data_IF_974413727185
#
_entry.id   IF_974413727185
#
_cell.length_a   1.000
_cell.length_b   1.000
_cell.length_c   1.000
_cell.angle_alpha   90.00
_cell.angle_beta   90.00
_cell.angle_gamma   90.00
#
_symmetry.space_group_name_H-M   'P 1'
#
loop_
_entity.id
_entity.type
_entity.pdbx_description
1 polymer ?
#
# COMPACT_ATOMS: atom_id res chain seq x y z
N UNK A 1 43.87 -31.80 -78.72
CA UNK A 1 43.26 -30.93 -77.33
C UNK A 1 43.01 -29.96 -77.00
N UNK A 2 41.70 -29.35 -76.97
CA UNK A 2 41.67 -27.95 -76.76
C UNK A 2 41.63 -27.52 -75.70
N UNK A 3 42.35 -26.39 -74.75
CA UNK A 3 42.90 -25.72 -73.62
C UNK A 3 41.58 -24.97 -73.02
N UNK A 4 40.22 -25.63 -72.49
CA UNK A 4 39.18 -24.82 -72.13
C UNK A 4 39.01 -25.06 -71.01
N UNK A 5 40.18 -24.83 -69.33
CA UNK A 5 40.07 -25.12 -68.60
C UNK A 5 40.86 -24.06 -67.58
N UNK A 6 41.27 -22.77 -68.19
CA UNK A 6 42.20 -22.06 -67.09
C UNK A 6 41.49 -20.60 -67.34
N UNK A 7 39.75 -20.15 -66.76
CA UNK A 7 39.63 -18.94 -66.21
C UNK A 7 39.18 -19.14 -64.85
N UNK A 8 40.19 -18.41 -64.48
CA UNK A 8 39.83 -17.79 -63.42
C UNK A 8 38.12 -18.10 -62.26
N UNK A 9 37.85 -18.36 -62.05
CA UNK A 9 36.54 -18.63 -61.15
C UNK A 9 35.81 -17.58 -60.70
N UNK A 10 34.98 -16.87 -61.43
CA UNK A 10 34.28 -15.46 -61.42
C UNK A 10 33.79 -15.22 -59.79
N UNK A 11 33.62 -16.64 -59.22
CA UNK A 11 32.51 -16.62 -57.90
C UNK A 11 33.68 -16.58 -57.29
N UNK A 12 34.90 -16.99 -56.78
CA UNK A 12 36.02 -16.77 -56.09
C UNK A 12 35.76 -15.27 -54.84
N UNK A 13 35.40 -15.03 -53.95
CA UNK A 13 35.43 -14.43 -53.46
C UNK A 13 36.90 -13.57 -52.91
N UNK A 14 36.91 -12.42 -53.46
CA UNK A 14 38.43 -11.77 -53.12
C UNK A 14 38.59 -11.17 -52.03
N UNK A 15 40.00 -11.66 -51.49
CA UNK A 15 40.28 -11.70 -50.55
C UNK A 15 40.36 -10.12 -49.41
N UNK A 16 39.47 -9.44 -48.53
CA UNK A 16 39.30 -8.18 -48.92
C UNK A 16 40.88 -7.59 -48.14
N UNK A 17 40.66 -6.29 -48.14
CA UNK A 17 42.26 -5.41 -47.98
C UNK A 17 42.57 -6.13 -46.69
N UNK A 18 44.11 -6.06 -46.04
CA UNK A 18 44.62 -5.82 -44.91
C UNK A 18 44.18 -4.80 -44.01
N UNK A 19 43.95 -3.93 -44.58
CA UNK A 19 42.81 -2.50 -43.91
C UNK A 19 41.71 -2.99 -43.45
N UNK A 20 41.34 -3.66 -44.07
CA UNK A 20 39.41 -4.07 -44.41
C UNK A 20 38.98 -3.69 -42.64
N UNK A 21 39.47 -4.60 -41.26
CA UNK A 21 39.28 -4.10 -40.45
C UNK A 21 39.17 -2.96 -39.43
N UNK A 22 39.87 -2.06 -39.77
CA UNK A 22 40.36 -0.75 -39.66
C UNK A 22 39.25 0.28 -39.91
N UNK A 23 38.86 -0.28 -40.68
CA UNK A 23 37.55 0.75 -41.66
C UNK A 23 36.46 0.57 -40.72
N UNK A 24 35.95 -0.83 -39.53
CA UNK A 24 35.11 -1.19 -38.96
C UNK A 24 35.48 -0.66 -37.58
N UNK A 25 36.25 -0.86 -36.96
CA UNK A 25 36.88 -0.31 -36.48
C UNK A 25 37.18 1.11 -36.17
N UNK A 26 37.84 1.88 -36.75
CA UNK A 26 37.95 3.11 -36.80
C UNK A 26 36.35 4.08 -37.19
N UNK A 27 35.47 3.65 -37.44
CA UNK A 27 33.95 3.53 -37.36
C UNK A 27 33.22 4.12 -36.46
N UNK A 28 34.09 3.34 -35.15
CA UNK A 28 33.54 3.66 -33.77
C UNK A 28 34.07 4.80 -33.34
N UNK A 29 35.41 5.12 -33.86
CA UNK A 29 35.77 6.14 -33.02
C UNK A 29 35.49 7.20 -32.67
N UNK A 30 33.68 7.35 -33.52
CA UNK A 30 33.36 8.57 -33.10
C UNK A 30 32.03 8.06 -31.94
N UNK A 31 32.67 6.90 -31.20
CA UNK A 31 31.75 6.33 -30.35
C UNK A 31 31.95 7.39 -29.13
N UNK A 32 30.86 7.77 -28.35
CA UNK A 32 31.24 8.14 -27.03
C UNK A 32 31.77 6.89 -25.90
N UNK A 33 32.92 7.13 -25.42
CA UNK A 33 33.81 6.39 -24.70
C UNK A 33 33.03 5.79 -23.72
N UNK A 34 33.47 4.60 -23.49
CA UNK A 34 32.67 3.48 -22.98
C UNK A 34 32.71 3.73 -21.58
N UNK A 35 33.31 4.81 -21.08
CA UNK A 35 33.43 5.47 -19.45
C UNK A 35 32.20 6.51 -19.89
N UNK A 36 32.32 7.22 -20.61
CA UNK A 36 30.63 8.80 -20.60
C UNK A 36 29.89 7.41 -20.27
N UNK A 37 29.52 6.05 -21.13
CA UNK A 37 28.42 5.13 -21.67
C UNK A 37 27.84 4.78 -19.96
N UNK A 38 29.44 4.46 -19.27
CA UNK A 38 28.88 4.19 -17.75
C UNK A 38 28.38 5.27 -17.15
N UNK A 39 28.95 6.06 -17.04
CA UNK A 39 28.80 6.86 -16.29
C UNK A 39 27.40 7.58 -16.09
N UNK A 40 26.94 7.54 -17.30
CA UNK A 40 24.96 7.96 -17.72
C UNK A 40 24.46 6.55 -17.51
N UNK A 41 24.75 5.46 -17.23
CA UNK A 41 24.33 4.53 -17.23
C UNK A 41 23.79 4.38 -15.35
N UNK A 42 25.04 4.57 -14.63
CA UNK A 42 25.57 4.80 -13.42
C UNK A 42 24.22 6.10 -12.74
N UNK A 43 24.14 7.56 -13.67
CA UNK A 43 23.30 8.45 -13.02
C UNK A 43 22.35 8.06 -13.33
N UNK A 44 21.56 6.93 -14.37
CA UNK A 44 20.32 6.58 -14.82
C UNK A 44 19.80 5.73 -14.05
N UNK A 45 20.68 4.97 -13.41
CA UNK A 45 20.23 3.49 -12.27
C UNK A 45 20.09 4.42 -10.78
N UNK A 46 20.67 5.11 -10.39
CA UNK A 46 20.30 6.48 -8.99
C UNK A 46 19.38 6.87 -9.45
N UNK A 47 18.85 7.84 -10.36
CA UNK A 47 17.86 8.79 -10.58
C UNK A 47 16.37 7.53 -10.35
N UNK A 48 16.48 6.26 -11.26
CA UNK A 48 16.17 4.82 -10.96
C UNK A 48 15.37 4.66 -9.39
N UNK A 49 16.26 4.46 -8.44
CA UNK A 49 16.40 4.38 -7.39
C UNK A 49 15.43 5.35 -6.30
N UNK A 50 16.24 6.49 -6.81
CA UNK A 50 15.35 7.54 -5.79
C UNK A 50 13.78 7.60 -6.42
N UNK A 51 13.03 7.35 -7.96
CA UNK A 51 11.80 7.50 -8.18
C UNK A 51 11.33 6.11 -7.21
N UNK A 52 11.83 4.90 -7.19
CA UNK A 52 11.45 3.74 -6.51
C UNK A 52 11.20 4.28 -5.62
N UNK A 53 12.32 4.41 -4.06
CA UNK A 53 12.07 5.15 -3.02
C UNK A 53 10.83 6.05 -2.89
N UNK A 54 10.87 6.95 -3.22
CA UNK A 54 9.54 7.85 -3.43
C UNK A 54 8.32 7.37 -3.70
N UNK A 55 8.24 6.46 -4.54
CA UNK A 55 6.83 5.77 -5.20
C UNK A 55 7.01 4.89 -3.79
N UNK A 56 7.62 4.15 -3.20
CA UNK A 56 7.40 3.64 -2.58
C UNK A 56 6.96 3.83 -0.67
N UNK A 57 7.37 5.34 -0.34
CA UNK A 57 6.94 6.45 0.62
C UNK A 57 5.72 6.83 0.14
N UNK A 58 5.19 7.23 -1.07
CA UNK A 58 3.67 7.27 -1.82
C UNK A 58 2.60 6.08 -1.60
N UNK A 59 3.30 5.23 -1.32
CA UNK A 59 2.32 4.18 -1.44
C UNK A 59 2.25 3.55 -0.14
N UNK A 60 3.35 3.94 0.77
CA UNK A 60 2.72 3.76 2.31
C UNK A 60 2.08 4.46 2.86
N UNK A 61 2.38 5.67 2.82
CA UNK A 61 1.12 6.76 3.39
C UNK A 61 0.10 6.46 2.65
N UNK A 62 -0.28 6.05 1.55
CA UNK A 62 -1.67 5.87 0.82
C UNK A 62 -2.25 4.47 1.59
N UNK A 63 -1.36 3.70 1.23
CA UNK A 63 -1.70 2.03 2.67
C UNK A 63 -2.32 2.96 4.03
N UNK A 64 -0.91 3.39 4.62
CA UNK A 64 -1.74 3.79 5.92
C UNK A 64 -2.68 4.59 6.08
N UNK A 65 -3.06 5.89 5.13
CA UNK A 65 -4.18 6.53 4.94
C UNK A 65 -5.58 5.53 4.57
N UNK A 66 -5.35 4.45 3.78
CA UNK A 66 -6.52 3.64 3.68
C UNK A 66 -7.07 2.82 4.55
N UNK A 67 -6.10 2.34 5.60
CA UNK A 67 -6.01 1.29 6.32
C UNK A 67 -6.95 2.44 8.09
N UNK A 68 -6.55 3.88 8.09
CA UNK A 68 -6.77 4.60 9.01
C UNK A 68 -8.31 4.82 8.94
N UNK A 69 -8.72 4.82 7.26
CA UNK A 69 -9.91 5.17 6.60
C UNK A 69 -11.24 3.88 7.38
N UNK A 70 -10.31 2.47 7.17
CA UNK A 70 -11.45 1.48 7.38
C UNK A 70 -10.72 1.08 9.26
N UNK A 71 -10.25 1.52 9.75
CA UNK A 71 -9.57 1.00 11.53
C UNK A 71 -10.57 2.46 12.09
N UNK A 72 -10.80 4.22 11.70
CA UNK A 72 -11.11 4.63 12.61
C UNK A 72 -13.06 4.74 12.50
N UNK A 73 -13.88 4.21 11.81
CA UNK A 73 -15.09 4.17 11.71
C UNK A 73 -14.98 2.78 13.09
N UNK A 74 -14.25 1.91 12.83
CA UNK A 74 -14.38 0.50 14.28
C UNK A 74 -14.18 0.98 15.68
N UNK A 75 -12.73 2.00 15.35
CA UNK A 75 -12.40 2.59 16.91
C UNK A 75 -12.94 3.77 17.61
N UNK A 76 -13.76 4.41 16.61
CA UNK A 76 -14.45 5.60 17.04
C UNK A 76 -16.05 4.94 17.18
N UNK A 77 -16.55 4.00 16.73
CA UNK A 77 -17.23 3.11 17.26
C UNK A 77 -17.07 2.25 18.38
N UNK A 78 -15.77 1.99 18.73
CA UNK A 78 -15.96 1.34 20.00
C UNK A 78 -16.33 2.63 21.47
N UNK A 79 -16.10 3.72 20.86
CA UNK A 79 -16.35 5.18 22.01
C UNK A 79 -17.96 5.14 22.02
N UNK A 80 -18.48 5.14 20.83
CA UNK A 80 -19.78 5.33 20.38
C UNK A 80 -20.59 4.51 21.36
N UNK A 81 -20.41 3.23 20.83
CA UNK A 81 -20.88 1.82 21.39
C UNK A 81 -20.57 1.84 22.76
N UNK A 82 -19.50 2.07 23.39
CA UNK A 82 -19.60 2.44 24.96
C UNK A 82 -20.39 3.02 25.57
N UNK A 83 -20.56 4.37 24.74
CA UNK A 83 -21.39 5.36 25.36
C UNK A 83 -22.60 5.29 25.21
N UNK A 84 -23.39 4.60 24.50
CA UNK A 84 -24.98 4.38 23.88
C UNK A 84 -25.35 3.41 24.44
N UNK A 85 -24.40 2.19 24.96
CA UNK A 85 -24.98 1.42 25.58
C UNK A 85 -25.07 1.60 27.13
N UNK A 86 -23.97 2.91 27.44
CA UNK A 86 -24.21 3.15 29.14
C UNK A 86 -25.22 4.00 29.71
N UNK A 87 -26.09 4.67 27.99
CA UNK A 87 -27.43 5.33 28.50
C UNK A 87 -28.14 4.25 28.46
N UNK A 88 -28.68 2.89 28.19
CA UNK A 88 -29.22 2.43 28.17
C UNK A 88 -29.17 1.65 29.71
N UNK A 89 -27.78 1.11 30.11
CA UNK A 89 -27.96 0.36 31.14
C UNK A 89 -28.36 1.62 32.41
N UNK A 90 -27.79 2.98 31.95
CA UNK A 90 -28.31 3.64 33.22
C UNK A 90 -29.78 3.90 33.22
N UNK A 91 -30.53 3.95 32.24
CA UNK A 91 -32.12 3.83 32.24
C UNK A 91 -32.91 2.64 32.98
N UNK A 92 -32.32 1.82 32.53
CA UNK A 92 -32.80 0.39 33.40
C UNK A 92 -32.43 0.46 34.69
N UNK A 93 -31.65 0.72 34.89
CA UNK A 93 -31.43 1.18 36.94
C UNK A 93 -32.26 2.30 37.44
N UNK A 94 -32.20 3.44 36.55
CA UNK A 94 -33.08 4.22 37.51
C UNK A 94 -34.99 3.88 37.66
N UNK A 95 -35.62 2.84 36.97
CA UNK A 95 -36.59 2.41 36.88
C UNK A 95 -36.78 1.45 37.45
N UNK A 96 -35.85 0.50 37.96
CA UNK A 96 -35.80 -0.59 39.08
C UNK A 96 -35.76 -0.20 40.18
N UNK A 97 -35.08 1.22 40.47
CA UNK A 97 -35.34 1.74 41.81
C UNK A 97 -36.88 2.36 41.95
N UNK A 98 -36.64 3.10 41.03
CA UNK A 98 -38.07 3.40 41.59
C UNK A 98 -39.36 2.36 41.66
N UNK A 99 -39.60 0.96 40.70
CA UNK A 99 -40.27 -0.06 41.00
C UNK A 99 -40.11 -0.40 42.15
N UNK A 100 -38.99 -0.78 42.67
CA UNK A 100 -38.54 -0.98 44.26
C UNK A 100 -39.00 -0.23 45.03
N UNK A 101 -39.10 1.17 44.97
CA UNK A 101 -39.57 2.19 46.07
C UNK A 101 -40.83 2.23 46.03
N UNK A 102 -41.32 2.29 45.10
CA UNK A 102 -43.17 2.17 44.85
C UNK A 102 -43.07 0.61 45.83
N UNK A 103 -42.81 -0.08 45.34
CA UNK A 103 -43.11 -1.85 46.26
C UNK A 103 -43.23 -1.45 47.77
N UNK A 104 -42.34 -0.74 47.75
CA UNK A 104 -41.84 -0.74 49.26
C UNK A 104 -42.55 0.52 50.26
N UNK A 105 -42.95 1.79 49.58
CA UNK A 105 -44.11 2.83 49.70
C UNK A 105 -45.61 2.42 50.11
N UNK A 106 -45.67 0.95 49.07
CA UNK A 106 -47.26 0.65 49.31
C UNK A 106 -47.18 -0.44 50.59
N UNK A 107 -46.18 -1.28 50.95
CA UNK A 107 -46.20 -2.00 51.89
C UNK A 107 -46.26 -0.77 52.88
N UNK A 108 -45.39 0.19 53.43
CA UNK A 108 -45.24 0.61 54.66
C UNK A 108 -46.83 1.32 54.68
N UNK A 109 -47.42 1.54 53.76
CA UNK A 109 -49.00 2.40 53.33
C UNK A 109 -49.98 1.17 54.19
N UNK A 110 -49.87 -0.14 53.58
CA UNK A 110 -50.38 -1.15 53.87
C UNK A 110 -50.71 -1.43 55.33
N UNK A 111 -49.13 -1.20 55.97
CA UNK A 111 -48.80 -1.55 57.67
C UNK A 111 -49.33 -0.22 58.15
N UNK A 112 -48.92 0.79 57.59
CA UNK A 112 -49.93 2.36 58.34
C UNK A 112 -51.20 1.92 58.67
N UNK A 113 -51.74 1.54 57.70
CA UNK A 113 -53.40 1.37 57.04
C UNK A 113 -54.28 0.23 58.14
N UNK A 114 -52.92 -0.97 58.18
CA UNK A 114 -53.58 -1.98 58.79
C UNK A 114 -53.60 -1.51 60.74
N UNK A 115 -52.53 -0.82 60.84
CA UNK A 115 -52.03 -0.54 62.24
C UNK A 115 -53.75 0.78 62.53
N UNK A 116 -53.77 1.68 61.92
CA UNK A 116 -54.69 2.88 62.62
C UNK A 116 -56.64 1.97 62.00
N UNK A 117 -56.52 1.05 61.92
CA UNK A 117 -57.97 0.27 61.52
C UNK A 117 -57.65 -0.71 62.96
N UNK A 118 -57.13 -1.14 63.80
CA UNK A 118 -57.20 -1.55 65.17
C UNK A 118 -57.02 -0.97 66.43
N UNK A 119 -57.26 0.23 66.17
CA UNK A 119 -57.68 1.07 66.88
C UNK A 119 -59.12 1.86 66.90
#
# INVERSE_FOLDING_TARGET
MERRYLRPNGRCPVALNEGFWMSIICTSSSGESAVIAHEMDQVYASNVAIEVEKTLRENKESINHAVMKQVAPSEVNVVGIQYENLISLSFDQDELIRQEENRRRRIRERIINAALRKE
#
